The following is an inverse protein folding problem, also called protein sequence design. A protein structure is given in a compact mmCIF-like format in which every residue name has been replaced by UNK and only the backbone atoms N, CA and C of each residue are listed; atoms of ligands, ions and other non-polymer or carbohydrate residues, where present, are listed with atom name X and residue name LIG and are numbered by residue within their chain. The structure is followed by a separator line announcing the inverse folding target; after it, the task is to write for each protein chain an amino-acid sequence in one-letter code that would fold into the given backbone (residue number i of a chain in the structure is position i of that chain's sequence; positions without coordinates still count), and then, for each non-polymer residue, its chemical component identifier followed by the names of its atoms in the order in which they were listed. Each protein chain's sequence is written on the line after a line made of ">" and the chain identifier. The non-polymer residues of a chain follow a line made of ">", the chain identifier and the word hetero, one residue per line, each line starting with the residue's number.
data_IF_545272885612
#
_entry.id   IF_545272885612
#
_cell.length_a   1.000
_cell.length_b   1.000
_cell.length_c   1.000
_cell.angle_alpha   90.00
_cell.angle_beta   90.00
_cell.angle_gamma   90.00
#
_symmetry.space_group_name_H-M   'P 1'
#
loop_
_entity.id
_entity.type
_entity.pdbx_description
1 polymer ?
#
# COMPACT_ATOMS: atom_id res chain seq x y z
N UNK A 1 -1.64 3.61 -12.52
CA UNK A 1 -1.36 2.23 -12.16
C UNK A 1 -2.41 1.03 -12.58
N UNK A 2 -1.82 0.07 -13.28
CA UNK A 2 -3.01 -0.69 -13.94
C UNK A 2 -3.99 -1.67 -13.47
N UNK A 3 -4.89 -2.03 -14.24
CA UNK A 3 -6.38 -2.58 -13.30
C UNK A 3 -5.99 -3.41 -12.45
N UNK A 4 -5.10 -4.61 -12.90
CA UNK A 4 -4.85 -5.48 -12.25
C UNK A 4 -3.81 -5.04 -10.88
N UNK A 5 -3.32 -4.28 -10.75
CA UNK A 5 -2.67 -3.69 -9.32
C UNK A 5 -3.74 -3.50 -8.39
N UNK A 6 -4.92 -3.06 -8.95
CA UNK A 6 -5.94 -2.23 -8.19
C UNK A 6 -7.05 -3.56 -7.78
N UNK A 7 -7.21 -4.28 -8.62
CA UNK A 7 -7.69 -5.51 -7.99
C UNK A 7 -6.96 -6.38 -7.19
N UNK A 8 -5.32 -6.72 -7.61
CA UNK A 8 -4.65 -7.42 -6.59
C UNK A 8 -5.10 -6.48 -4.98
N UNK A 9 -4.28 -4.83 -5.12
CA UNK A 9 -4.57 -4.24 -4.02
C UNK A 9 -6.07 -4.64 -3.50
N UNK A 10 -7.18 -4.59 -3.92
CA UNK A 10 -8.53 -4.53 -3.12
C UNK A 10 -8.71 -6.17 -2.81
N UNK A 11 -7.95 -7.43 -2.76
CA UNK A 11 -8.63 -8.09 -2.32
C UNK A 11 -8.46 -8.84 -0.93
N UNK A 12 -9.45 -9.40 -0.74
CA UNK A 12 -9.78 -9.16 0.37
C UNK A 12 -9.08 -10.19 1.38
N UNK A 13 -8.19 -10.39 0.53
CA UNK A 13 -6.89 -11.24 2.08
C UNK A 13 -5.83 -9.82 2.42
N UNK A 14 -6.27 -8.80 2.01
CA UNK A 14 -5.72 -7.07 2.09
C UNK A 14 -6.16 -6.71 3.30
N UNK A 15 -7.20 -6.95 4.26
CA UNK A 15 -7.74 -6.30 5.20
C UNK A 15 -8.24 -4.87 5.20
N UNK A 16 -8.30 -4.47 3.63
CA UNK A 16 -8.77 -2.77 3.81
C UNK A 16 -10.05 -2.84 4.82
N UNK A 17 -11.08 -3.68 5.22
CA UNK A 17 -11.79 -3.43 6.05
C UNK A 17 -11.57 -2.93 7.23
N UNK A 18 -10.59 -2.93 8.05
CA UNK A 18 -10.05 -2.26 9.23
C UNK A 18 -9.31 -1.11 8.84
N UNK A 19 -9.21 -0.68 7.77
CA UNK A 19 -9.02 1.03 7.74
C UNK A 19 -9.87 1.64 7.00
N UNK A 20 -10.61 1.30 6.04
CA UNK A 20 -12.07 1.95 5.46
C UNK A 20 -13.16 1.38 5.32
N UNK A 21 -14.31 2.03 5.78
CA UNK A 21 -15.56 1.27 5.26
C UNK A 21 -16.34 1.18 4.44
N UNK A 22 -15.36 1.01 3.24
CA UNK A 22 -15.73 0.26 1.78
C UNK A 22 -14.43 -0.05 1.27
N UNK A 23 -13.96 -1.60 1.79
CA UNK A 23 -12.78 -1.90 1.31
C UNK A 23 -12.53 -2.09 -0.12
N UNK A 24 -14.03 -2.41 -0.92
CA UNK A 24 -13.64 -2.76 -2.71
C UNK A 24 -13.87 -0.81 -3.08
N UNK A 25 -14.04 0.17 -2.61
CA UNK A 25 -13.66 1.11 -3.39
C UNK A 25 -12.40 1.70 -3.31
N UNK A 26 -12.25 1.87 -4.56
CA UNK A 26 -10.75 2.22 -5.03
C UNK A 26 -10.15 3.66 -4.41
N UNK A 27 -11.30 4.87 -4.55
CA UNK A 27 -10.96 5.82 -4.07
C UNK A 27 -10.50 5.85 -2.51
N UNK A 28 -11.45 5.24 -1.73
CA UNK A 28 -11.19 4.90 0.13
C UNK A 28 -9.85 4.26 0.09
N UNK A 29 -9.66 3.31 -0.77
CA UNK A 29 -7.93 2.31 -0.35
C UNK A 29 -6.95 3.54 -1.09
N UNK A 30 -6.69 4.14 -2.01
CA UNK A 30 -6.16 5.14 -2.81
C UNK A 30 -5.86 6.51 -1.72
N UNK A 31 -6.76 6.75 -0.90
CA UNK A 31 -6.48 7.90 -0.23
C UNK A 31 -5.51 7.94 0.90
N UNK A 32 -5.80 6.20 1.38
CA UNK A 32 -5.20 5.59 2.48
C UNK A 32 -3.42 5.04 1.95
N UNK A 33 -3.47 5.03 0.57
CA UNK A 33 -2.17 4.34 0.13
C UNK A 33 -1.25 6.00 0.18
N UNK A 34 -1.68 6.79 -0.36
CA UNK A 34 -1.27 8.28 -0.78
C UNK A 34 -0.92 8.70 1.29
N UNK A 35 -1.51 8.63 1.76
CA UNK A 35 -1.33 8.55 3.26
C UNK A 35 -0.12 7.90 3.63
N UNK A 36 -0.38 6.78 3.24
CA UNK A 36 1.56 6.02 3.30
C UNK A 36 2.15 6.61 2.63
N UNK A 37 2.23 6.76 1.46
CA UNK A 37 3.51 7.77 0.80
C UNK A 37 4.11 8.45 1.07
N UNK A 38 3.53 9.63 1.88
CA UNK A 38 3.47 10.96 2.70
C UNK A 38 4.27 10.35 4.03
N UNK A 39 3.67 9.44 4.84
CA UNK A 39 4.11 9.65 6.22
C UNK A 39 4.86 8.61 6.55
N UNK A 40 4.76 7.18 5.96
CA UNK A 40 5.29 5.95 6.18
C UNK A 40 6.42 6.37 6.41
N UNK A 41 7.05 5.08 6.48
CA UNK A 41 8.43 5.19 6.98
C UNK A 41 9.19 4.52 5.57
N UNK A 42 9.95 4.59 5.13
CA UNK A 42 10.59 4.20 3.94
C UNK A 42 12.04 2.90 4.34
N UNK A 43 11.77 1.88 4.01
CA UNK A 43 12.52 1.24 4.21
C UNK A 43 13.10 0.09 2.69
N UNK A 44 13.98 -0.62 2.39
CA UNK A 44 14.25 -1.51 1.28
C UNK A 44 13.45 -2.70 1.67
N UNK A 45 12.48 -3.15 0.55
CA UNK A 45 12.21 -4.67 0.35
C UNK A 45 13.19 -5.76 -0.03
N UNK A 46 13.24 -6.19 1.37
CA UNK A 46 14.43 -7.49 0.75
C UNK A 46 15.79 -7.17 -0.07
N UNK A 47 16.17 -7.52 -0.73
CA UNK A 47 17.10 -7.26 -1.53
C UNK A 47 17.24 -7.21 -2.98
N UNK A 48 16.14 -6.98 -3.28
CA UNK A 48 15.38 -6.34 -4.59
C UNK A 48 16.05 -4.79 -5.01
N UNK A 49 16.93 -4.75 -5.74
CA UNK A 49 17.02 -3.29 -6.05
C UNK A 49 15.67 -2.18 -6.53
N UNK A 50 15.49 -1.14 -6.28
CA UNK A 50 14.57 -0.36 -6.30
C UNK A 50 13.21 -0.81 -5.94
N UNK A 51 12.85 -1.57 -5.16
CA UNK A 51 12.20 -2.12 -4.25
C UNK A 51 12.20 -1.84 -3.14
N UNK A 52 10.90 -0.76 -2.73
CA UNK A 52 10.84 -0.05 -1.42
C UNK A 52 9.64 -0.32 -0.72
N UNK A 53 9.49 -0.46 0.55
CA UNK A 53 8.04 -0.13 1.26
C UNK A 53 8.12 0.97 2.20
N UNK A 54 6.80 1.46 2.54
CA UNK A 54 6.18 2.09 3.85
C UNK A 54 5.20 1.45 4.10
N UNK A 55 5.60 1.90 5.77
CA UNK A 55 4.46 1.47 6.80
C UNK A 55 4.18 2.63 7.31
N UNK A 56 2.89 2.25 7.76
CA UNK A 56 2.11 3.72 8.32
C UNK A 56 0.60 3.17 9.22
N UNK A 57 0.70 3.01 10.86
CA UNK A 57 -0.17 2.99 11.14
C UNK A 57 -1.58 3.97 10.87
N UNK A 58 -3.04 3.47 10.54
CA UNK A 58 -4.59 3.76 10.29
C UNK A 58 -5.02 3.27 11.53
N UNK A 59 -5.80 3.73 12.06
CA UNK A 59 -6.78 3.52 12.93
C UNK A 59 -6.18 2.25 13.55
N UNK A 60 -5.41 2.06 13.89
CA UNK A 60 -4.82 1.15 14.89
C UNK A 60 -4.15 0.13 14.26
N UNK A 61 -3.79 -0.07 12.91
CA UNK A 61 -3.94 -0.91 11.77
C UNK A 61 -2.49 -0.54 11.30
N UNK A 62 -1.14 -1.53 10.70
CA UNK A 62 -0.55 -1.27 10.42
C UNK A 62 -0.65 -1.31 8.55
N UNK A 63 -0.35 0.03 7.65
CA UNK A 63 -0.69 -0.78 6.38
C UNK A 63 0.69 -0.61 5.66
N UNK A 64 0.97 -1.13 4.46
CA UNK A 64 2.08 -1.56 3.95
C UNK A 64 1.59 -1.27 2.36
N UNK A 65 2.83 -0.27 2.03
CA UNK A 65 2.75 -0.10 0.87
C UNK A 65 3.99 -0.70 0.11
N UNK A 66 4.22 -1.34 -0.91
CA UNK A 66 4.81 -1.64 -1.87
C UNK A 66 5.05 -0.94 -3.08
N UNK A 67 6.63 -0.37 -3.38
CA UNK A 67 6.70 0.52 -4.75
C UNK A 67 8.45 0.27 -5.26
N UNK A 68 7.78 0.34 -6.54
CA UNK A 68 9.09 0.60 -7.37
C UNK A 68 9.96 1.71 -7.25
N UNK A 69 11.13 1.81 -7.33
CA UNK A 69 11.27 3.53 -7.43
C UNK A 69 12.22 3.85 -8.24
N UNK A 70 12.11 4.06 -9.58
CA UNK A 70 13.17 3.69 -10.91
C UNK A 70 13.21 5.71 -11.35
N UNK A 71 14.43 5.97 -11.31
CA UNK A 71 14.74 7.88 -11.33
C UNK A 71 13.93 8.77 -10.56
N UNK A 72 13.24 8.35 -9.85
CA UNK A 72 12.47 9.03 -9.00
C UNK A 72 11.18 8.90 -9.17
N UNK A 73 10.18 7.65 -10.20
CA UNK A 73 9.26 7.59 -10.55
C UNK A 73 8.31 6.39 -9.82
N UNK A 74 7.84 7.26 -9.06
CA UNK A 74 7.00 5.71 -8.47
C UNK A 74 6.14 4.68 -8.92
N UNK A 75 5.76 3.40 -8.82
CA UNK A 75 5.22 3.02 -9.30
C UNK A 75 4.39 1.71 -8.16
N UNK A 76 3.40 1.86 -7.54
CA UNK A 76 2.52 0.96 -6.79
C UNK A 76 2.76 -0.57 -7.22
N UNK A 77 3.53 -1.59 -6.21
CA UNK A 77 3.62 -3.00 -7.13
C UNK A 77 2.65 -3.51 -6.06
N UNK A 78 2.26 -3.52 -5.06
CA UNK A 78 1.01 -3.92 -4.24
C UNK A 78 1.07 -3.35 -3.10
N UNK A 79 -0.12 -3.37 -2.11
CA UNK A 79 -0.50 -2.61 -0.82
C UNK A 79 -1.20 -3.87 0.35
N UNK A 80 -1.10 -3.96 1.35
CA UNK A 80 -2.14 -4.45 2.12
C UNK A 80 -2.13 -3.58 3.62
N UNK A 81 -2.82 -4.16 4.81
CA UNK A 81 -2.71 -3.88 5.95
C UNK A 81 -2.74 -5.28 6.95
N UNK A 82 -1.65 -5.01 7.30
CA UNK A 82 -1.22 -5.90 8.20
C UNK A 82 -1.60 -6.31 9.53
N UNK A 83 -2.10 -7.81 9.45
CA UNK A 83 -3.01 -7.67 10.34
C UNK A 83 -2.01 -8.98 11.74
N UNK A 84 -2.39 -8.71 12.68
CA UNK A 84 -1.37 -9.32 14.09
C UNK A 84 -1.87 -10.64 15.04
#
# INVERSE_FOLDING_TARGET
>A
MSDNNKHHILQEKHSWDKVVDDPKSWDKVSDVLNQVLESGTETPYGNTKNVFQKVYNIKGSDVLVKYLNVNGKLTISDAWVMTR
#
